data_IF_792528663823
#
_entry.id   IF_792528663823
#
_cell.length_a   1.000
_cell.length_b   1.000
_cell.length_c   1.000
_cell.angle_alpha   90.00
_cell.angle_beta   90.00
_cell.angle_gamma   90.00
#
_symmetry.space_group_name_H-M   'P 1'
#
loop_
_entity.id
_entity.type
_entity.pdbx_description
1 polymer ?
#
# COMPACT_ATOMS: atom_id res chain seq x y z
N UNK A 1 -6.29 17.06 -37.62
CA UNK A 1 -5.43 18.10 -38.46
C UNK A 1 -5.74 16.73 -39.72
N UNK A 2 -5.84 16.89 -40.90
CA UNK A 2 -5.92 16.96 -42.52
C UNK A 2 -6.02 14.83 -42.45
N UNK A 3 -7.39 14.38 -43.46
CA UNK A 3 -7.25 14.56 -44.82
C UNK A 3 -6.66 13.65 -45.82
N UNK A 4 -7.42 12.89 -46.55
CA UNK A 4 -7.25 12.48 -47.95
C UNK A 4 -6.27 11.89 -48.46
N UNK A 5 -6.40 10.83 -49.61
CA UNK A 5 -7.70 10.51 -50.25
C UNK A 5 -7.39 9.63 -51.22
N UNK A 6 -8.04 9.15 -52.27
CA UNK A 6 -8.04 8.20 -53.34
C UNK A 6 -8.08 6.59 -53.73
N UNK A 7 -9.02 5.72 -53.54
CA UNK A 7 -9.92 5.60 -54.67
C UNK A 7 -9.13 5.34 -55.71
N UNK A 8 -9.56 3.88 -57.32
CA UNK A 8 -9.61 3.93 -58.24
C UNK A 8 -10.43 2.04 -57.81
N UNK A 9 -11.15 1.25 -58.38
CA UNK A 9 -12.19 1.18 -60.00
C UNK A 9 -11.86 0.33 -60.48
N UNK A 10 -12.83 -0.46 -61.16
CA UNK A 10 -12.67 -1.35 -62.57
C UNK A 10 -12.86 -2.94 -61.94
N UNK A 11 -13.90 -4.27 -62.00
CA UNK A 11 -14.87 -4.03 -62.47
C UNK A 11 -14.70 -4.88 -64.37
N UNK A 12 -15.48 -6.02 -64.56
CA UNK A 12 -16.01 -6.95 -65.38
C UNK A 12 -15.41 -8.31 -65.58
N UNK A 13 -15.90 -9.41 -65.56
CA UNK A 13 -17.00 -10.34 -66.34
C UNK A 13 -16.92 -11.77 -66.30
N UNK A 14 -18.61 -11.98 -66.76
CA UNK A 14 -18.55 -13.13 -67.30
C UNK A 14 -18.55 -14.37 -66.59
N UNK A 15 -19.55 -15.46 -66.64
CA UNK A 15 -20.45 -16.55 -67.36
C UNK A 15 -19.95 -17.11 -67.99
N UNK A 16 -20.46 -18.66 -68.09
CA UNK A 16 -20.78 -19.15 -69.96
C UNK A 16 -19.62 -19.70 -70.45
N UNK A 17 -19.46 -21.14 -70.56
CA UNK A 17 -19.61 -21.94 -71.28
C UNK A 17 -19.96 -23.38 -71.55
N UNK A 18 -20.51 -23.84 -71.83
CA UNK A 18 -20.39 -25.63 -71.93
C UNK A 18 -20.18 -26.18 -73.34
N UNK A 19 -19.93 -27.63 -72.75
CA UNK A 19 -20.11 -28.99 -74.42
C UNK A 19 -18.61 -29.35 -74.77
N UNK A 20 -18.46 -30.26 -74.77
CA UNK A 20 -17.07 -31.38 -75.54
C UNK A 20 -16.80 -32.79 -74.78
N UNK A 21 -18.09 -33.17 -75.96
CA UNK A 21 -17.91 -34.54 -75.61
C UNK A 21 -16.41 -35.44 -75.52
N UNK A 22 -16.76 -36.66 -75.11
CA UNK A 22 -15.74 -37.67 -75.23
C UNK A 22 -16.63 -39.07 -74.89
N UNK A 23 -16.21 -39.62 -75.85
CA UNK A 23 -16.63 -40.98 -76.32
C UNK A 23 -16.31 -42.56 -75.63
N UNK A 24 -17.83 -43.01 -75.45
CA UNK A 24 -17.48 -44.55 -74.89
C UNK A 24 -16.65 -45.10 -75.28
N UNK A 25 -15.88 -46.44 -74.26
CA UNK A 25 -15.68 -48.21 -74.57
C UNK A 25 -15.68 -48.42 -73.70
N UNK A 26 -16.66 -49.98 -73.63
CA UNK A 26 -17.04 -50.30 -73.25
C UNK A 26 -15.57 -51.97 -72.48
N UNK A 27 -15.04 -51.57 -71.45
CA UNK A 27 -14.57 -52.87 -71.22
C UNK A 27 -15.22 -53.81 -70.65
N UNK A 28 -15.52 -54.91 -70.07
CA UNK A 28 -16.13 -56.11 -69.63
C UNK A 28 -15.11 -56.28 -68.62
N UNK A 29 -15.27 -56.11 -67.00
CA UNK A 29 -14.38 -56.59 -66.21
C UNK A 29 -15.21 -56.58 -64.85
N UNK A 30 -15.53 -57.64 -64.41
CA UNK A 30 -15.93 -57.88 -63.22
C UNK A 30 -15.16 -57.78 -61.82
N UNK A 31 -14.56 -56.79 -61.77
CA UNK A 31 -14.40 -56.54 -60.17
C UNK A 31 -15.44 -56.02 -59.52
N UNK A 32 -16.18 -57.10 -58.50
CA UNK A 32 -16.65 -56.57 -57.37
C UNK A 32 -15.58 -55.98 -56.80
N UNK A 33 -15.51 -54.70 -56.85
CA UNK A 33 -15.15 -53.72 -55.47
C UNK A 33 -15.89 -53.89 -54.32
N UNK A 34 -15.43 -54.75 -53.48
CA UNK A 34 -15.71 -54.78 -52.19
C UNK A 34 -16.24 -53.44 -51.77
N UNK A 35 -17.59 -53.24 -51.52
CA UNK A 35 -17.93 -51.62 -50.53
C UNK A 35 -17.66 -52.05 -49.61
N UNK A 36 -16.38 -51.69 -48.93
CA UNK A 36 -15.96 -51.02 -47.75
C UNK A 36 -16.67 -50.17 -47.40
N UNK A 37 -17.81 -50.41 -46.49
CA UNK A 37 -18.97 -49.08 -46.03
C UNK A 37 -18.31 -48.92 -44.47
N UNK A 38 -17.46 -47.89 -45.14
CA UNK A 38 -16.75 -47.21 -43.68
C UNK A 38 -17.74 -46.43 -43.09
N UNK A 39 -17.48 -46.38 -41.77
CA UNK A 39 -18.60 -45.60 -41.27
C UNK A 39 -18.32 -44.57 -40.77
N UNK A 40 -17.11 -43.70 -40.49
CA UNK A 40 -16.23 -42.57 -40.76
C UNK A 40 -14.79 -42.45 -41.31
N UNK A 41 -14.62 -41.73 -41.79
CA UNK A 41 -13.14 -41.02 -42.06
C UNK A 41 -12.41 -39.93 -41.43
N UNK A 42 -13.29 -39.04 -40.39
CA UNK A 42 -12.86 -38.13 -39.90
C UNK A 42 -13.82 -37.90 -38.81
N UNK A 43 -13.44 -37.40 -37.53
CA UNK A 43 -13.99 -36.39 -37.05
C UNK A 43 -15.37 -35.94 -37.07
N UNK A 44 -15.64 -35.36 -38.53
CA UNK A 44 -16.89 -34.70 -38.48
C UNK A 44 -17.85 -35.41 -39.32
N UNK A 45 -17.17 -36.55 -39.82
CA UNK A 45 -18.47 -37.55 -40.12
C UNK A 45 -19.19 -38.01 -38.94
N UNK A 46 -19.02 -37.39 -37.31
CA UNK A 46 -19.37 -38.40 -36.41
C UNK A 46 -20.12 -37.50 -35.53
N UNK A 47 -19.84 -36.23 -36.10
CA UNK A 47 -21.28 -34.87 -35.18
C UNK A 47 -22.73 -35.54 -35.43
N UNK A 48 -23.30 -35.55 -34.14
CA UNK A 48 -24.47 -36.22 -33.72
C UNK A 48 -25.19 -34.58 -33.39
N UNK A 49 -24.75 -33.58 -33.55
CA UNK A 49 -25.59 -32.42 -33.17
C UNK A 49 -25.28 -32.04 -31.84
N UNK A 50 -24.46 -32.72 -30.90
CA UNK A 50 -25.09 -32.44 -29.55
C UNK A 50 -23.51 -31.96 -28.99
N UNK A 51 -23.48 -30.65 -28.94
CA UNK A 51 -22.72 -29.54 -28.39
C UNK A 51 -22.14 -30.21 -26.78
N UNK A 52 -22.27 -31.35 -26.66
CA UNK A 52 -21.82 -31.47 -25.21
C UNK A 52 -20.97 -32.98 -24.84
N UNK A 53 -21.06 -33.03 -26.27
CA UNK A 53 -19.93 -34.46 -26.53
C UNK A 53 -18.76 -34.04 -27.57
N UNK A 54 -17.53 -34.85 -27.38
CA UNK A 54 -16.48 -34.87 -28.79
C UNK A 54 -16.75 -35.92 -29.62
N UNK A 55 -16.96 -35.61 -31.01
CA UNK A 55 -17.11 -36.85 -31.19
C UNK A 55 -15.97 -37.56 -32.18
N UNK A 56 -15.77 -38.49 -32.31
CA UNK A 56 -14.46 -38.65 -32.66
C UNK A 56 -14.56 -40.24 -33.19
N UNK A 57 -14.21 -39.88 -34.21
CA UNK A 57 -14.01 -41.59 -35.24
C UNK A 57 -12.98 -42.61 -34.98
N UNK A 58 -13.55 -43.11 -34.38
CA UNK A 58 -12.40 -44.64 -33.84
C UNK A 58 -11.59 -45.14 -34.87
N UNK A 59 -10.36 -45.58 -35.50
CA UNK A 59 -10.03 -46.37 -36.31
C UNK A 59 -10.34 -45.69 -37.93
N UNK A 60 -9.94 -44.21 -37.71
CA UNK A 60 -10.84 -43.62 -39.48
C UNK A 60 -9.86 -44.60 -40.49
N UNK A 61 -10.64 -44.36 -41.60
CA UNK A 61 -10.19 -44.90 -42.94
C UNK A 61 -10.16 -46.54 -42.69
N UNK A 62 -10.97 -47.29 -42.23
CA UNK A 62 -10.56 -48.71 -42.02
C UNK A 62 -11.73 -49.66 -41.93
N UNK A 63 -11.68 -50.47 -42.27
CA UNK A 63 -13.49 -51.34 -42.20
C UNK A 63 -13.68 -51.57 -40.62
N UNK A 64 -12.99 -50.99 -39.47
CA UNK A 64 -13.46 -51.35 -38.35
C UNK A 64 -13.75 -49.97 -37.79
N UNK A 65 -14.06 -48.82 -38.59
CA UNK A 65 -14.40 -47.86 -38.09
C UNK A 65 -15.58 -47.52 -37.55
N UNK A 66 -15.61 -46.76 -36.33
CA UNK A 66 -16.80 -46.26 -35.76
C UNK A 66 -16.58 -44.51 -35.16
N UNK A 67 -17.95 -44.35 -34.74
CA UNK A 67 -18.31 -43.02 -34.23
C UNK A 67 -18.32 -43.30 -32.03
N UNK A 68 -17.35 -42.32 -31.91
CA UNK A 68 -17.52 -42.90 -30.63
C UNK A 68 -18.27 -41.03 -29.87
N UNK A 69 -19.21 -40.99 -29.01
CA UNK A 69 -19.45 -39.44 -28.99
C UNK A 69 -19.26 -39.47 -27.19
N UNK A 70 -17.96 -38.81 -26.84
CA UNK A 70 -17.81 -38.50 -25.68
C UNK A 70 -18.05 -37.42 -24.55
N UNK A 71 -18.78 -37.57 -23.11
CA UNK A 71 -19.27 -36.72 -23.02
C UNK A 71 -18.09 -35.44 -22.78
N UNK A 72 -18.68 -34.20 -22.63
CA UNK A 72 -17.58 -32.93 -21.96
C UNK A 72 -18.28 -32.59 -21.36
N UNK A 73 -17.54 -32.54 -19.75
CA UNK A 73 -17.74 -32.05 -18.47
C UNK A 73 -17.50 -30.70 -18.33
N UNK A 74 -16.83 -29.73 -18.90
CA UNK A 74 -16.93 -28.20 -19.13
C UNK A 74 -16.57 -27.50 -20.51
N UNK A 75 -16.59 -26.72 -21.05
CA UNK A 75 -16.69 -25.75 -21.93
C UNK A 75 -15.56 -24.41 -21.70
N UNK A 76 -16.26 -24.23 -20.23
CA UNK A 76 -15.44 -22.85 -19.58
C UNK A 76 -15.69 -23.07 -17.94
N UNK A 77 -14.68 -21.89 -17.30
CA UNK A 77 -14.68 -21.64 -15.74
C UNK A 77 -15.78 -21.76 -15.01
N UNK A 78 -16.87 -21.05 -15.20
CA UNK A 78 -18.04 -20.79 -14.92
C UNK A 78 -19.18 -21.95 -15.08
N UNK A 79 -19.27 -23.36 -15.92
CA UNK A 79 -19.44 -24.34 -15.48
C UNK A 79 -18.63 -25.58 -14.71
N UNK A 80 -17.96 -25.16 -14.44
CA UNK A 80 -17.31 -25.62 -12.78
C UNK A 80 -17.55 -24.73 -11.38
N UNK A 81 -18.63 -24.02 -11.40
CA UNK A 81 -18.34 -22.88 -10.88
C UNK A 81 -18.44 -21.47 -10.58
N UNK A 82 -18.91 -20.42 -9.72
CA UNK A 82 -18.49 -19.32 -9.39
C UNK A 82 -17.61 -19.11 -8.44
N UNK A 83 -16.53 -18.19 -9.01
CA UNK A 83 -15.38 -18.02 -7.69
C UNK A 83 -15.76 -17.27 -7.02
N UNK A 84 -15.57 -17.66 -5.65
CA UNK A 84 -15.93 -16.88 -4.48
C UNK A 84 -15.23 -16.57 -3.63
N UNK A 85 -15.16 -15.84 -2.40
CA UNK A 85 -14.99 -15.45 -0.92
C UNK A 85 -15.81 -16.48 -0.02
N UNK A 86 -14.88 -17.57 0.45
CA UNK A 86 -15.32 -18.71 1.69
C UNK A 86 -14.75 -18.52 3.09
N UNK A 87 -15.64 -19.09 3.48
CA UNK A 87 -14.83 -18.73 4.96
C UNK A 87 -15.15 -17.83 6.16
N UNK A 88 -15.14 -17.79 7.15
CA UNK A 88 -14.70 -16.54 7.68
C UNK A 88 -13.39 -15.69 7.76
N UNK A 89 -13.19 -14.67 8.15
CA UNK A 89 -12.26 -13.85 8.00
C UNK A 89 -11.16 -14.40 8.88
N UNK A 90 -9.59 -14.28 8.80
CA UNK A 90 -8.86 -14.59 9.48
C UNK A 90 -7.71 -13.67 9.44
N UNK A 91 -6.54 -13.92 10.02
CA UNK A 91 -5.41 -13.25 10.23
C UNK A 91 -4.59 -13.91 9.75
N UNK A 92 -3.35 -13.51 8.71
CA UNK A 92 -2.50 -14.38 8.43
C UNK A 92 -1.08 -12.98 8.24
N UNK A 93 -0.13 -12.77 8.58
CA UNK A 93 0.65 -11.87 9.07
C UNK A 93 0.44 -10.78 9.47
N UNK A 94 0.62 -9.58 8.97
CA UNK A 94 -0.32 -8.49 9.56
C UNK A 94 -1.67 -7.67 9.10
N UNK A 95 -1.83 -9.05 7.90
CA UNK A 95 -3.17 -8.27 7.12
C UNK A 95 -4.40 -9.52 7.58
N UNK A 96 -5.75 -8.78 7.05
CA UNK A 96 -6.81 -9.87 7.27
C UNK A 96 -7.24 -10.00 6.12
N UNK A 97 -7.05 -11.74 5.94
CA UNK A 97 -7.52 -12.59 4.74
C UNK A 97 -8.75 -12.85 5.01
N UNK A 98 -9.22 -13.73 3.36
CA UNK A 98 -10.59 -14.24 3.81
C UNK A 98 -9.56 -15.31 2.12
N UNK A 99 -10.49 -16.39 2.29
CA UNK A 99 -10.11 -18.23 1.71
C UNK A 99 -11.07 -17.41 0.46
N UNK A 100 -10.38 -17.16 -1.10
CA UNK A 100 -10.98 -17.31 -2.10
C UNK A 100 -10.71 -18.41 -3.04
N UNK A 101 -12.04 -19.31 -3.16
CA UNK A 101 -12.09 -20.50 -3.78
C UNK A 101 -11.94 -20.06 -5.94
N UNK A 102 -11.50 -20.09 -6.21
CA UNK A 102 -11.50 -20.12 -8.07
C UNK A 102 -12.11 -21.86 -8.24
N UNK A 103 -12.61 -21.41 -9.47
CA UNK A 103 -13.33 -22.79 -10.06
C UNK A 103 -12.72 -23.28 -11.93
N UNK A 104 -11.68 -24.01 -11.88
CA UNK A 104 -11.19 -24.39 -12.82
C UNK A 104 -11.52 -25.02 -14.39
N UNK A 105 -11.65 -24.83 -15.24
CA UNK A 105 -12.02 -26.34 -16.13
C UNK A 105 -10.94 -26.51 -17.07
N UNK A 106 -10.62 -28.08 -16.80
CA UNK A 106 -9.31 -27.98 -17.57
C UNK A 106 -9.27 -29.05 -18.19
N UNK A 107 -8.50 -28.81 -19.53
CA UNK A 107 -8.89 -29.28 -20.72
C UNK A 107 -10.63 -29.13 -21.43
N UNK A 108 -10.87 -27.43 -21.45
CA UNK A 108 -11.90 -27.24 -21.87
C UNK A 108 -12.54 -28.28 -23.11
N UNK A 109 -13.98 -27.85 -23.37
CA UNK A 109 -14.42 -28.43 -24.63
C UNK A 109 -13.85 -29.95 -25.21
N UNK A 110 -13.31 -31.08 -24.90
CA UNK A 110 -12.56 -32.13 -24.56
C UNK A 110 -13.58 -33.03 -23.66
N UNK A 111 -13.30 -34.44 -23.92
CA UNK A 111 -13.94 -35.48 -23.59
C UNK A 111 -13.22 -35.66 -22.37
N UNK A 112 -11.58 -35.22 -22.41
CA UNK A 112 -10.88 -34.77 -21.13
C UNK A 112 -10.70 -34.18 -20.17
N UNK A 113 -12.25 -33.32 -19.92
CA UNK A 113 -12.46 -31.85 -19.77
C UNK A 113 -12.81 -32.82 -17.84
N UNK A 114 -12.15 -31.69 -17.25
CA UNK A 114 -12.75 -32.08 -16.09
C UNK A 114 -12.94 -30.34 -15.01
N UNK A 115 -13.68 -30.19 -13.67
CA UNK A 115 -13.84 -29.82 -13.28
C UNK A 115 -12.81 -29.47 -12.07
N UNK A 116 -11.91 -28.46 -11.75
CA UNK A 116 -11.06 -28.29 -10.29
C UNK A 116 -11.05 -27.54 -9.78
N UNK A 117 -10.91 -26.91 -8.17
CA UNK A 117 -10.95 -25.84 -7.47
C UNK A 117 -10.05 -25.74 -7.02
N UNK A 118 -9.14 -24.58 -6.86
CA UNK A 118 -8.09 -24.41 -5.69
C UNK A 118 -8.60 -22.93 -4.90
N UNK A 119 -8.26 -23.06 -3.35
CA UNK A 119 -8.14 -22.71 -2.34
C UNK A 119 -6.76 -21.71 -1.85
N UNK A 120 -6.85 -20.75 -2.25
CA UNK A 120 -6.28 -19.38 -1.44
C UNK A 120 -6.41 -18.61 -0.81
N UNK A 121 -5.62 -18.21 -0.03
CA UNK A 121 -6.12 -16.87 1.07
C UNK A 121 -5.75 -15.56 0.02
N UNK A 122 -6.93 -14.62 0.21
CA UNK A 122 -6.67 -13.19 -0.50
C UNK A 122 -7.00 -12.05 0.81
N UNK A 123 -5.93 -11.12 0.20
CA UNK A 123 -5.88 -10.13 1.33
C UNK A 123 -7.42 -9.27 1.40
N UNK A 124 -8.09 -9.11 2.30
CA UNK A 124 -9.18 -8.09 2.38
C UNK A 124 -8.75 -6.58 3.03
N UNK A 125 -7.76 -6.71 4.26
CA UNK A 125 -7.74 -5.69 4.46
C UNK A 125 -6.69 -5.84 5.14
N UNK A 126 -5.26 -4.90 4.78
CA UNK A 126 -3.86 -4.39 5.49
C UNK A 126 -4.08 -3.56 6.93
N UNK A 127 -3.33 -3.99 7.78
CA UNK A 127 -3.68 -3.21 9.13
C UNK A 127 -2.59 -2.93 9.22
N UNK A 128 -2.25 -1.64 10.18
CA UNK A 128 -1.10 -0.73 10.53
C UNK A 128 -0.66 -0.99 11.25
N UNK A 129 -1.56 -2.08 12.21
CA UNK A 129 -0.89 -2.08 14.08
C UNK A 129 -0.78 -3.88 13.97
N UNK A 130 -1.50 -4.40 13.44
CA UNK A 130 -1.80 -6.18 13.41
C UNK A 130 -2.94 -6.47 13.25
N UNK A 131 -3.20 -7.84 13.07
CA UNK A 131 -4.55 -8.32 13.32
C UNK A 131 -4.37 -9.77 14.02
N UNK A 132 -5.94 -9.44 14.81
CA UNK A 132 -6.45 -10.15 16.03
C UNK A 132 -7.68 -10.74 15.49
N UNK A 133 -7.99 -12.22 15.99
CA UNK A 133 -9.42 -12.48 15.18
C UNK A 133 -10.58 -12.21 14.38
N UNK A 134 -9.91 -12.22 12.81
CA UNK A 134 -9.81 -11.72 11.47
C UNK A 134 -10.33 -10.15 11.60
N UNK A 135 -9.93 -9.51 12.19
CA UNK A 135 -9.82 -8.14 12.32
C UNK A 135 -8.53 -7.41 12.67
N UNK A 136 -8.71 -5.84 11.82
CA UNK A 136 -7.18 -5.41 12.57
C UNK A 136 -7.95 -5.15 13.70
N UNK A 137 -6.44 -4.53 14.27
CA UNK A 137 -6.35 -4.05 15.39
C UNK A 137 -6.22 -2.82 15.32
N UNK A 138 -7.30 -2.27 16.31
CA UNK A 138 -7.11 -0.70 15.94
C UNK A 138 -5.86 0.41 16.80
N UNK A 139 -5.46 1.10 16.39
CA UNK A 139 -4.20 1.78 17.35
C UNK A 139 -5.31 3.13 18.23
N UNK A 140 -5.07 2.88 19.46
CA UNK A 140 -6.00 4.06 20.06
C UNK A 140 -4.61 5.20 20.40
N UNK A 141 -3.46 4.95 20.56
CA UNK A 141 -2.11 5.40 20.82
C UNK A 141 -2.15 6.76 20.31
N UNK A 142 -2.24 7.81 20.71
CA UNK A 142 -1.90 9.18 20.29
C UNK A 142 -0.28 9.32 19.86
N UNK A 143 0.20 9.51 19.60
CA UNK A 143 1.43 10.16 18.76
C UNK A 143 1.86 11.08 20.11
N UNK A 144 3.75 11.15 19.92
CA UNK A 144 4.46 12.04 20.98
C UNK A 144 4.98 12.90 20.17
N UNK A 145 5.49 14.02 20.45
CA UNK A 145 6.28 15.28 19.94
C UNK A 145 7.55 15.28 19.82
N UNK A 146 8.76 15.47 19.47
CA UNK A 146 9.67 16.03 19.28
C UNK A 146 10.00 17.63 19.11
N UNK A 147 10.35 18.08 20.04
CA UNK A 147 10.43 19.84 20.21
C UNK A 147 11.97 20.17 19.91
N UNK A 148 12.58 20.40 18.68
CA UNK A 148 13.90 20.28 18.32
C UNK A 148 14.41 22.09 18.11
N UNK A 149 15.07 22.69 18.03
CA UNK A 149 16.08 23.65 17.43
C UNK A 149 16.77 23.43 16.20
N UNK A 150 16.09 23.90 14.86
CA UNK A 150 16.53 24.12 13.63
C UNK A 150 17.23 25.26 13.40
N UNK A 151 18.25 24.85 12.95
CA UNK A 151 19.66 25.76 12.56
C UNK A 151 19.77 26.47 11.55
N UNK A 152 18.88 26.26 10.55
CA UNK A 152 19.29 26.53 9.40
C UNK A 152 17.47 27.55 9.19
N UNK A 153 16.68 27.63 9.79
CA UNK A 153 15.45 29.05 10.20
C UNK A 153 15.63 29.52 11.24
N UNK A 154 16.47 29.04 11.95
CA UNK A 154 16.39 29.86 13.48
C UNK A 154 15.40 29.96 13.93
N UNK A 155 14.84 29.12 14.17
CA UNK A 155 13.30 28.68 14.77
C UNK A 155 12.94 27.38 15.72
N UNK A 156 12.35 26.98 16.73
CA UNK A 156 11.46 25.25 16.54
C UNK A 156 11.11 25.16 15.84
N UNK A 157 11.04 23.46 15.70
CA UNK A 157 10.35 22.52 14.86
C UNK A 157 10.20 21.27 15.70
N UNK A 158 8.49 21.43 14.94
CA UNK A 158 8.28 20.25 16.80
C UNK A 158 8.05 18.74 15.18
N UNK A 159 8.26 18.03 15.53
CA UNK A 159 8.10 16.38 14.69
C UNK A 159 7.09 15.42 15.84
N UNK A 160 6.43 14.81 14.95
CA UNK A 160 6.03 13.64 15.73
C UNK A 160 6.33 12.57 15.89
N UNK A 161 6.34 11.66 16.61
CA UNK A 161 6.95 9.83 16.68
C UNK A 161 5.56 9.31 17.35
N UNK A 162 5.71 8.10 16.51
CA UNK A 162 4.58 7.22 17.10
C UNK A 162 5.19 5.79 17.65
N UNK A 163 4.60 5.17 18.27
CA UNK A 163 5.14 3.51 18.88
C UNK A 163 5.12 2.59 17.79
N UNK A 164 3.71 3.07 17.16
CA UNK A 164 3.01 1.30 16.27
C UNK A 164 2.85 1.63 15.05
N UNK A 165 3.07 3.14 14.79
CA UNK A 165 3.49 3.57 13.04
C UNK A 165 4.61 5.00 12.91
N UNK A 166 4.45 4.72 11.05
CA UNK A 166 5.78 5.56 10.79
C UNK A 166 5.62 6.95 10.86
N UNK A 167 4.07 7.70 10.54
CA UNK A 167 3.16 8.69 9.85
C UNK A 167 2.42 9.57 10.61
N UNK A 168 3.48 10.06 11.29
CA UNK A 168 2.71 11.80 11.71
C UNK A 168 2.84 12.75 11.27
N UNK A 169 1.14 13.30 11.28
CA UNK A 169 1.26 14.47 10.01
C UNK A 169 1.36 15.88 10.98
N UNK A 170 2.16 16.87 11.26
CA UNK A 170 2.46 18.02 12.38
C UNK A 170 1.71 19.50 11.50
N UNK A 171 0.95 19.61 12.11
CA UNK A 171 -0.22 21.26 11.46
C UNK A 171 0.14 21.98 12.93
N UNK A 172 0.71 23.30 12.80
CA UNK A 172 0.57 24.32 13.58
C UNK A 172 0.02 25.60 13.34
N UNK A 173 -0.64 25.97 14.30
CA UNK A 173 -1.73 27.48 13.71
C UNK A 173 -1.12 28.44 14.87
N UNK A 174 -0.85 29.95 14.26
CA UNK A 174 -0.99 30.78 15.63
C UNK A 174 -2.11 31.15 15.74
N UNK A 175 -2.35 30.68 17.29
CA UNK A 175 -3.86 30.95 18.01
C UNK A 175 -3.84 32.83 18.46
N UNK A 176 -4.57 33.46 17.77
CA UNK A 176 -4.80 34.73 17.80
C UNK A 176 -4.00 35.60 18.43
N UNK A 177 -2.94 36.36 17.66
CA UNK A 177 -2.32 37.05 17.84
C UNK A 177 -2.88 38.55 18.11
N UNK A 178 -3.17 39.18 19.23
CA UNK A 178 -3.02 40.91 19.43
C UNK A 178 -1.64 41.17 18.70
N UNK A 179 -1.95 42.16 18.42
CA UNK A 179 -0.28 43.19 17.55
C UNK A 179 0.59 43.44 18.89
N UNK A 180 -0.14 43.61 19.79
CA UNK A 180 0.84 44.16 21.22
C UNK A 180 1.42 42.94 22.25
N UNK A 181 1.41 41.82 21.97
CA UNK A 181 1.27 40.87 22.87
C UNK A 181 3.11 40.42 22.19
N UNK A 182 3.85 40.68 23.22
CA UNK A 182 5.28 40.19 23.23
C UNK A 182 5.59 38.79 23.01
N UNK A 183 4.44 37.52 23.71
CA UNK A 183 4.54 36.32 23.50
C UNK A 183 3.26 35.97 22.13
N UNK A 184 3.43 34.73 21.77
CA UNK A 184 2.43 34.78 20.75
C UNK A 184 2.06 33.25 20.69
N UNK A 185 0.57 33.34 21.15
CA UNK A 185 0.13 31.74 21.38
C UNK A 185 0.41 30.82 20.19
N UNK A 186 0.55 29.40 20.09
CA UNK A 186 0.73 28.77 18.65
C UNK A 186 -0.02 27.65 19.08
N UNK A 187 -0.61 27.10 18.52
CA UNK A 187 -1.48 25.72 18.93
C UNK A 187 -1.09 24.48 17.50
N UNK A 188 -0.11 23.15 17.86
CA UNK A 188 0.36 22.43 17.37
C UNK A 188 -0.48 20.77 17.27
N UNK A 189 -0.81 20.41 16.13
CA UNK A 189 -1.60 19.19 16.56
C UNK A 189 -1.19 18.36 15.46
N UNK A 190 -0.73 17.07 16.16
CA UNK A 190 -0.20 15.94 15.68
C UNK A 190 -0.88 14.48 15.19
N UNK A 191 -1.24 14.45 14.29
CA UNK A 191 -2.21 13.64 14.02
C UNK A 191 -1.47 12.05 13.17
N UNK A 192 -1.96 10.81 13.63
CA UNK A 192 -1.07 9.43 13.17
C UNK A 192 -2.32 9.00 12.20
N UNK A 193 -1.88 7.85 11.48
CA UNK A 193 -2.29 7.17 10.09
C UNK A 193 -3.85 6.46 10.72
N UNK A 194 -3.81 6.51 12.23
CA UNK A 194 -4.83 5.87 12.67
C UNK A 194 -5.99 6.60 13.17
N UNK A 195 -5.29 8.41 13.17
CA UNK A 195 -6.43 9.34 13.44
C UNK A 195 -6.39 9.73 14.86
N UNK A 196 -5.65 9.28 15.51
CA UNK A 196 -5.37 9.71 16.96
C UNK A 196 -4.23 11.11 16.87
N UNK A 197 -4.79 11.91 18.36
CA UNK A 197 -3.88 13.18 18.16
C UNK A 197 -3.44 13.56 19.45
N UNK A 198 -2.41 14.21 18.93
CA UNK A 198 -1.95 14.94 20.25
C UNK A 198 -2.00 16.70 20.07
N UNK A 199 -2.55 17.63 20.58
CA UNK A 199 -2.92 18.92 20.53
C UNK A 199 -1.56 19.29 21.63
N UNK A 200 -1.22 20.52 21.57
CA UNK A 200 0.20 21.06 22.13
C UNK A 200 -0.38 22.99 22.11
N UNK A 201 -0.16 23.16 23.12
CA UNK A 201 -0.36 24.52 23.11
C UNK A 201 0.60 25.10 23.55
N UNK A 202 1.18 25.96 22.48
CA UNK A 202 2.68 26.72 23.13
C UNK A 202 2.31 28.33 23.08
N UNK A 203 3.02 28.47 23.99
CA UNK A 203 3.86 30.03 23.71
C UNK A 203 5.09 30.53 23.65
N UNK A 204 5.07 31.37 22.25
CA UNK A 204 6.49 31.60 21.83
C UNK A 204 6.86 32.48 21.63
N UNK A 205 7.94 33.18 21.37
CA UNK A 205 8.85 34.65 21.29
C UNK A 205 10.01 33.78 20.33
N UNK A 206 9.74 34.70 19.29
CA UNK A 206 11.00 34.42 18.68
C UNK A 206 11.66 36.18 18.46
N UNK A 207 13.05 36.48 18.17
CA UNK A 207 13.76 37.35 18.01
C UNK A 207 14.87 37.21 16.86
N UNK A 208 15.83 38.22 16.66
CA UNK A 208 16.33 37.66 15.27
C UNK A 208 17.72 36.51 15.83
N UNK A 209 17.95 36.31 17.03
CA UNK A 209 19.14 35.28 17.34
C UNK A 209 18.43 34.25 18.62
N UNK A 210 17.19 34.45 18.78
CA UNK A 210 16.49 33.85 19.79
C UNK A 210 15.62 33.42 19.85
N UNK A 211 15.20 32.29 19.93
CA UNK A 211 14.05 31.43 19.41
C UNK A 211 13.61 31.04 21.47
N UNK A 212 12.38 31.43 21.98
CA UNK A 212 11.96 31.16 23.23
C UNK A 212 10.37 30.31 23.04
N UNK A 213 10.21 28.77 24.03
CA UNK A 213 8.95 28.31 23.73
C UNK A 213 8.34 27.66 24.85
N UNK A 214 7.17 27.78 25.31
CA UNK A 214 6.69 27.22 26.70
C UNK A 214 5.99 26.32 25.96
N UNK A 215 5.44 25.05 26.40
CA UNK A 215 4.27 24.17 26.24
C UNK A 215 3.10 24.27 27.51
N UNK A 216 2.14 25.31 26.94
CA UNK A 216 1.07 25.61 28.16
C UNK A 216 0.12 24.38 28.62
N UNK A 217 0.01 23.17 27.87
CA UNK A 217 -1.07 22.33 28.17
C UNK A 217 -0.85 21.31 26.54
N UNK A 218 -0.85 19.92 27.26
CA UNK A 218 -1.26 18.58 26.32
C UNK A 218 -2.10 18.46 26.46
N UNK A 219 -3.00 17.99 25.29
CA UNK A 219 -4.27 17.69 25.08
C UNK A 219 -3.41 15.75 24.09
N UNK A 220 -4.49 14.71 24.48
CA UNK A 220 -4.33 13.41 23.75
C UNK A 220 -5.47 13.15 23.26
N UNK A 221 -6.06 12.72 22.50
CA UNK A 221 -7.49 12.33 21.60
C UNK A 221 -8.27 13.29 22.13
N UNK A 222 -8.56 14.50 22.25
CA UNK A 222 -9.06 15.28 23.04
C UNK A 222 -9.35 15.09 24.32
N UNK A 223 -8.96 14.16 25.38
CA UNK A 223 -9.31 13.74 26.67
C UNK A 223 -8.75 15.03 27.61
N UNK A 224 -8.02 14.61 28.53
CA UNK A 224 -8.17 15.21 29.90
C UNK A 224 -7.14 16.07 29.26
N UNK A 225 -6.77 17.68 29.73
CA UNK A 225 -6.20 18.50 29.66
C UNK A 225 -4.80 18.59 30.30
N UNK A 226 -3.46 18.09 29.89
CA UNK A 226 -2.17 18.10 30.99
C UNK A 226 -1.34 19.12 30.61
N UNK A 227 -1.86 20.37 31.83
CA UNK A 227 -1.34 21.68 32.16
C UNK A 227 0.43 21.71 32.59
N UNK A 228 1.12 22.24 31.87
CA UNK A 228 2.44 22.08 31.76
C UNK A 228 2.85 23.62 31.93
N UNK A 229 2.94 23.82 33.86
CA UNK A 229 3.08 25.23 34.53
C UNK A 229 4.32 25.40 34.13
N UNK A 230 5.36 25.08 34.10
CA UNK A 230 7.08 25.08 34.88
C UNK A 230 7.61 24.51 33.56
N UNK A 231 8.13 24.85 32.40
CA UNK A 231 8.94 24.52 31.14
C UNK A 231 9.00 25.55 30.44
N UNK A 232 10.54 25.36 30.05
CA UNK A 232 11.02 26.64 28.45
C UNK A 232 11.47 25.87 28.45
N UNK A 233 11.98 26.14 26.33
CA UNK A 233 12.96 25.82 26.18
C UNK A 233 12.91 27.32 25.07
N UNK A 234 14.41 27.40 25.41
CA UNK A 234 15.30 28.51 24.60
C UNK A 234 16.01 28.08 24.35
N UNK A 235 16.57 28.43 22.90
CA UNK A 235 18.06 28.53 22.01
C UNK A 235 18.10 29.47 21.62
N UNK A 236 19.43 30.24 21.29
CA UNK A 236 20.26 31.11 21.10
C UNK A 236 21.18 31.16 19.74
N UNK A 237 21.30 31.48 19.18
CA UNK A 237 22.34 31.31 17.68
C UNK A 237 22.90 32.99 18.05
N UNK A 238 24.33 32.88 18.03
CA UNK A 238 24.73 34.54 17.45
C UNK A 238 26.17 34.05 17.04
N UNK A 239 26.95 34.91 16.04
CA UNK A 239 28.28 34.57 15.29
C UNK A 239 28.90 34.01 16.34
N UNK A 240 29.53 33.78 17.83
CA UNK A 240 30.19 33.46 18.60
C UNK A 240 29.99 32.25 19.44
N UNK A 241 28.87 31.50 19.37
CA UNK A 241 27.87 30.65 20.30
C UNK A 241 26.66 30.13 20.14
N UNK A 242 26.29 29.13 20.04
CA UNK A 242 25.19 28.51 20.43
C UNK A 242 24.75 27.80 21.23
N UNK A 243 23.54 28.75 22.45
CA UNK A 243 23.52 28.14 23.55
C UNK A 243 21.87 27.86 23.77
N UNK A 244 21.55 26.73 24.44
CA UNK A 244 20.22 26.52 25.09
C UNK A 244 20.27 26.53 26.45
N UNK A 245 19.08 26.80 26.48
CA UNK A 245 18.61 26.53 28.31
C UNK A 245 17.38 25.97 27.91
N UNK A 246 16.99 24.81 28.43
CA UNK A 246 15.85 23.37 28.47
C UNK A 246 15.98 23.48 30.18
N UNK A 247 14.34 23.65 30.50
CA UNK A 247 14.04 23.22 32.05
C UNK A 247 12.84 23.16 32.23
N UNK A 248 12.65 22.12 33.16
CA UNK A 248 11.08 21.32 33.35
C UNK A 248 11.22 21.33 34.83
N UNK A 249 10.53 21.69 35.36
CA UNK A 249 10.46 21.99 37.10
C UNK A 249 10.38 20.44 37.87
N UNK A 250 10.99 20.10 38.51
CA UNK A 250 10.78 19.06 39.40
C UNK A 250 11.49 17.84 38.44
N UNK A 251 12.21 17.77 37.35
CA UNK A 251 12.19 17.01 36.29
C UNK A 251 13.85 17.22 35.77
N UNK A 252 14.44 18.33 35.02
CA UNK A 252 15.69 18.32 34.60
C UNK A 252 15.68 19.42 34.24
N UNK A 253 17.19 20.34 34.41
CA UNK A 253 17.16 22.06 33.85
C UNK A 253 18.64 21.81 33.28
N UNK A 254 18.58 22.17 32.22
CA UNK A 254 19.97 21.81 30.79
C UNK A 254 20.23 23.07 30.36
N UNK A 255 21.60 23.38 30.64
CA UNK A 255 22.49 24.27 29.84
C UNK A 255 23.21 24.16 29.36
N UNK A 256 23.38 24.83 27.03
CA UNK A 256 24.71 24.27 26.70
C UNK A 256 25.04 25.44 26.16
N UNK A 257 26.24 25.59 25.95
CA UNK A 257 27.33 26.80 25.39
C UNK A 257 27.99 25.90 24.42
N UNK A 258 27.67 26.26 22.90
CA UNK A 258 28.60 25.52 21.95
C UNK A 258 29.56 26.86 21.44
N UNK A 259 30.60 27.11 21.48
CA UNK A 259 31.59 27.87 20.92
C UNK A 259 32.13 27.41 19.71
N UNK A 260 31.81 28.17 18.42
CA UNK A 260 31.75 28.09 17.34
C UNK A 260 33.71 27.74 16.49
N UNK A 261 34.08 29.04 17.90
CA UNK A 261 35.83 29.34 17.07
C UNK A 261 36.76 27.79 18.16
N UNK A 262 36.18 27.00 18.39
CA UNK A 262 36.95 25.96 19.39
C UNK A 262 36.35 24.84 18.90
N UNK A 263 35.35 24.70 18.20
CA UNK A 263 34.15 23.79 18.23
C UNK A 263 34.01 22.11 19.40
N UNK A 264 33.55 23.35 20.23
CA UNK A 264 33.42 22.67 21.50
C UNK A 264 31.90 22.83 22.17
N UNK A 265 31.35 22.27 22.53
CA UNK A 265 29.97 22.30 23.94
C UNK A 265 30.82 21.88 24.74
N UNK A 266 30.26 23.10 25.85
CA UNK A 266 30.16 22.94 27.58
C UNK A 266 28.61 22.33 27.85
N UNK A 267 28.39 21.71 28.51
CA UNK A 267 27.11 20.72 29.03
C UNK A 267 26.92 20.51 30.42
N UNK A 268 25.55 21.29 31.09
CA UNK A 268 25.66 21.02 32.37
C UNK A 268 24.18 20.81 32.29
N UNK A 269 23.80 19.10 33.13
CA UNK A 269 22.51 18.88 33.17
C UNK A 269 22.37 18.84 34.53
N UNK A 270 21.05 19.17 35.06
CA UNK A 270 20.67 19.20 36.78
C UNK A 270 19.18 18.44 36.66
N UNK A 271 19.74 17.20 37.58
CA UNK A 271 18.09 16.54 37.35
C UNK A 271 17.99 16.37 39.42
N UNK A 272 17.05 16.63 39.93
CA UNK A 272 16.63 17.19 41.14
C UNK A 272 18.30 18.01 42.25
N UNK A 273 19.20 16.82 42.91
CA UNK A 273 20.49 17.56 43.39
C UNK A 273 21.37 17.00 42.64
N UNK A 274 20.97 16.07 41.74
CA UNK A 274 22.56 15.65 40.81
C UNK A 274 22.58 16.60 39.77
N UNK A 275 23.93 17.26 39.57
CA UNK A 275 24.49 17.78 38.68
C UNK A 275 25.34 17.25 37.89
N UNK A 276 25.40 17.11 36.20
CA UNK A 276 26.78 16.37 35.64
C UNK A 276 26.93 17.84 34.84
N UNK A 277 28.34 17.56 34.71
CA UNK A 277 28.83 18.97 33.86
C UNK A 277 29.97 17.99 32.88
N UNK A 278 29.97 18.38 31.77
CA UNK A 278 30.92 17.96 30.90
C UNK A 278 31.30 18.80 29.58
N UNK A 279 32.19 18.44 28.72
CA UNK A 279 32.69 18.92 27.61
C UNK A 279 32.61 17.85 26.44
N UNK A 280 31.48 17.96 25.18
CA UNK A 280 31.79 17.75 23.90
C UNK A 280 33.11 18.44 22.81
N UNK A 281 33.18 18.02 21.90
CA UNK A 281 33.47 17.59 21.08
C UNK A 281 32.79 18.64 19.89
N UNK A 282 32.70 19.56 18.92
CA UNK A 282 31.48 19.32 18.22
C UNK A 282 30.26 20.26 19.01
N UNK A 283 29.31 20.44 18.17
CA UNK A 283 27.73 21.21 18.55
C UNK A 283 26.73 20.05 19.07
N UNK A 284 26.63 20.21 20.32
CA UNK A 284 25.26 19.39 20.56
C UNK A 284 24.32 19.79 21.08
N UNK A 285 23.28 19.50 20.38
CA UNK A 285 21.57 20.25 20.51
C UNK A 285 20.85 19.18 21.22
N UNK A 286 20.48 19.21 22.27
CA UNK A 286 18.89 18.81 23.42
C UNK A 286 17.59 19.14 22.66
N UNK A 287 16.67 18.11 22.51
CA UNK A 287 15.39 18.01 22.05
C UNK A 287 14.59 17.97 23.54
N UNK A 288 13.50 18.50 23.43
CA UNK A 288 12.49 17.99 24.48
C UNK A 288 11.19 16.91 23.70
N UNK A 289 11.35 15.59 24.08
CA UNK A 289 10.01 14.85 23.81
C UNK A 289 8.50 14.97 24.66
N UNK A 290 7.32 14.69 24.08
CA UNK A 290 6.71 14.66 25.11
C UNK A 290 6.40 12.51 25.49
N UNK A 291 6.12 12.48 26.23
CA UNK A 291 5.32 11.02 26.65
C UNK A 291 4.61 11.10 27.88
N UNK A 292 3.22 10.45 27.22
CA UNK A 292 1.98 10.56 28.15
C UNK A 292 1.58 11.67 28.84
N UNK A 293 2.12 13.07 28.32
CA UNK A 293 2.10 13.95 29.45
C UNK A 293 3.23 14.20 29.63
N UNK A 294 4.22 13.63 30.04
CA UNK A 294 5.27 13.69 30.66
C UNK A 294 6.80 13.99 29.52
N UNK A 295 7.21 15.18 29.95
CA UNK A 295 8.12 16.16 29.37
C UNK A 295 9.70 14.98 29.70
N UNK A 296 10.50 14.35 28.64
CA UNK A 296 11.81 13.96 28.92
C UNK A 296 12.52 14.69 27.81
N UNK A 297 13.75 14.61 28.04
CA UNK A 297 14.76 15.37 26.86
C UNK A 297 15.78 14.35 26.24
N UNK A 298 16.75 14.81 24.65
CA UNK A 298 17.42 13.73 24.30
C UNK A 298 17.99 14.08 23.79
N UNK A 299 19.34 14.20 23.56
CA UNK A 299 20.60 14.45 23.10
C UNK A 299 20.62 13.82 21.11
N UNK A 300 20.51 15.00 20.75
CA UNK A 300 21.37 14.61 19.09
C UNK A 300 23.23 15.06 19.24
N UNK A 301 23.73 14.20 19.47
CA UNK A 301 24.95 14.38 19.14
C UNK A 301 25.36 14.86 17.32
N UNK A 302 25.72 15.50 17.13
CA UNK A 302 26.37 15.57 15.81
C UNK A 302 27.74 15.82 15.23
#
# INVERSE_FOLDING_TARGET
MKFISCIFFAIFLSLFSAVGVMSVSVGAGSDVQNLIILNCHANSNCDDGNLSTEDICINPETYESYCENKPITCFTNTDCGTDKLIGDLFCQSEGVYQNYKSFNCINPATSKSYCSSEVNPFLINDCIVGCSEGKCVTDITPPEAVIKYNLEINDIEILGTDSQDSGVEVTCVDSSSSFYLLKKSKTCTLEDDSGNILNINLKYKKSKNSVWTKIVDLTYNGEKIISLKQNSFESSNNKKSIKQNISAKNKFNILTDYNKNNDKTTVKIQEGRTTKKYTEEGLVLFNISTDNGTLRYNTNSR
#
